data_IF_416664298986
#
_entry.id   IF_416664298986
#
_cell.length_a   1.000
_cell.length_b   1.000
_cell.length_c   1.000
_cell.angle_alpha   90.00
_cell.angle_beta   90.00
_cell.angle_gamma   90.00
#
_symmetry.space_group_name_H-M   'P 1'
#
loop_
_entity.id
_entity.type
_entity.pdbx_description
1 polymer ?
#
# COMPACT_ATOMS: atom_id res chain seq x y z
N UNK A 1 13.75 -12.04 17.55
CA UNK A 1 13.71 -10.60 16.90
C UNK A 1 12.97 -10.45 15.44
N UNK A 2 12.41 -9.74 15.41
CA UNK A 2 11.88 -9.55 13.80
C UNK A 2 11.93 -8.36 13.18
N UNK A 3 12.39 -8.20 11.49
CA UNK A 3 12.66 -6.52 11.38
C UNK A 3 11.59 -6.94 9.47
N UNK A 4 11.10 -6.30 8.96
CA UNK A 4 10.52 -6.18 7.67
C UNK A 4 10.20 -5.24 7.31
N UNK A 5 10.38 -5.03 5.94
CA UNK A 5 10.35 -3.61 4.98
C UNK A 5 8.96 -4.61 3.61
N UNK A 6 8.14 -5.90 4.29
CA UNK A 6 7.22 -6.15 3.50
C UNK A 6 5.62 -5.73 2.28
N UNK A 7 6.11 -4.35 2.95
CA UNK A 7 4.48 -3.53 2.40
C UNK A 7 4.98 -3.28 1.17
N UNK A 8 6.88 -3.27 1.10
CA UNK A 8 7.21 -2.60 -0.59
C UNK A 8 8.89 -3.40 -0.94
N UNK A 9 8.47 -4.59 -0.99
CA UNK A 9 9.25 -5.56 -1.24
C UNK A 9 9.16 -6.31 -2.28
N UNK A 10 9.06 -5.88 -3.86
CA UNK A 10 8.91 -6.63 -5.05
C UNK A 10 10.28 -7.38 -4.67
N UNK A 11 10.44 -8.48 -5.62
CA UNK A 11 12.15 -9.22 -5.62
C UNK A 11 12.81 -7.83 -6.52
N UNK A 12 13.02 -7.20 -7.29
CA UNK A 12 13.57 -6.48 -8.04
C UNK A 12 14.52 -5.45 -7.16
N UNK A 13 13.43 -5.06 -6.14
CA UNK A 13 13.85 -4.01 -5.01
C UNK A 13 14.83 -4.49 -3.68
N UNK A 14 14.42 -6.01 -3.11
CA UNK A 14 14.89 -6.66 -2.11
C UNK A 14 16.22 -6.15 -1.71
N UNK A 15 17.70 -6.24 -2.74
CA UNK A 15 18.82 -5.64 -2.27
C UNK A 15 18.60 -4.70 -1.82
N UNK A 16 17.82 -3.81 -2.31
CA UNK A 16 17.89 -2.03 -2.02
C UNK A 16 17.33 -1.95 -0.26
N UNK A 17 16.25 -2.84 -0.09
CA UNK A 17 15.68 -3.04 0.90
C UNK A 17 16.84 -3.92 2.41
N UNK A 18 17.61 -4.84 1.95
CA UNK A 18 17.89 -5.18 2.70
C UNK A 18 19.18 -4.15 2.80
N UNK A 19 19.95 -3.57 2.39
CA UNK A 19 20.82 -2.56 2.22
C UNK A 19 20.63 -1.27 3.34
N UNK A 20 19.18 -0.95 3.19
CA UNK A 20 18.38 0.02 4.16
C UNK A 20 18.70 -0.73 5.43
N UNK A 21 18.20 -2.18 5.51
CA UNK A 21 17.78 -2.76 7.04
C UNK A 21 19.18 -2.53 7.49
N UNK A 22 20.02 -3.03 7.16
CA UNK A 22 22.11 -3.49 7.16
C UNK A 22 22.09 -1.87 7.57
N UNK A 23 21.61 -0.78 7.34
CA UNK A 23 22.22 1.00 7.72
C UNK A 23 21.42 0.70 8.48
N UNK A 24 20.03 0.29 9.00
CA UNK A 24 18.74 0.93 10.05
C UNK A 24 19.76 -0.39 11.76
N UNK A 25 20.18 -1.09 11.12
CA UNK A 25 20.33 -2.26 12.08
C UNK A 25 22.04 -1.77 12.88
N UNK A 26 22.73 -1.48 11.85
CA UNK A 26 23.86 -0.78 12.52
C UNK A 26 23.72 0.58 12.83
N UNK A 27 22.88 1.47 12.64
CA UNK A 27 23.04 2.67 13.57
C UNK A 27 22.00 2.18 15.34
N UNK A 28 21.32 1.23 15.18
CA UNK A 28 20.32 0.78 16.38
C UNK A 28 21.07 -0.18 17.35
N UNK A 29 22.14 -0.82 16.36
CA UNK A 29 23.34 -1.77 17.66
C UNK A 29 22.74 -2.95 17.64
N UNK A 30 21.32 -3.32 17.18
CA UNK A 30 20.49 -4.40 17.65
C UNK A 30 19.79 -4.54 16.67
N UNK A 31 19.13 -5.93 16.44
CA UNK A 31 17.92 -6.56 15.31
C UNK A 31 18.81 -7.93 14.82
N UNK A 32 17.65 -8.27 14.01
CA UNK A 32 18.20 -9.90 13.38
C UNK A 32 18.88 -9.37 11.86
N UNK A 33 19.79 -10.39 11.86
CA UNK A 33 20.73 -9.72 10.01
C UNK A 33 20.16 -9.92 9.14
N UNK A 34 18.91 -10.74 8.67
CA UNK A 34 18.02 -10.62 7.73
C UNK A 34 16.66 -9.75 7.55
N UNK A 35 16.20 -9.30 6.79
CA UNK A 35 14.24 -9.15 6.69
C UNK A 35 13.84 -10.47 6.99
N UNK A 36 12.63 -10.55 7.80
CA UNK A 36 11.26 -11.21 7.64
C UNK A 36 10.56 -11.06 6.35
N UNK A 37 10.20 -12.21 5.43
CA UNK A 37 9.55 -11.86 3.92
C UNK A 37 8.78 -12.73 3.95
N UNK A 38 8.47 -13.74 4.12
CA UNK A 38 7.73 -15.25 3.92
C UNK A 38 6.83 -15.24 5.11
N UNK A 39 6.46 -14.26 6.09
CA UNK A 39 5.35 -14.49 6.85
C UNK A 39 4.50 -13.27 6.40
N UNK A 40 2.69 -13.75 7.27
CA UNK A 40 1.70 -13.33 7.01
C UNK A 40 2.27 -11.63 7.42
N UNK A 41 1.58 -10.53 7.45
CA UNK A 41 2.18 -9.52 7.86
C UNK A 41 1.12 -9.04 9.54
N UNK A 42 0.41 -9.55 9.80
CA UNK A 42 -0.22 -9.54 10.79
C UNK A 42 0.79 -10.30 11.95
N UNK A 43 0.66 -11.59 11.84
CA UNK A 43 2.07 -12.07 12.38
C UNK A 43 3.22 -10.88 12.62
N UNK A 44 4.13 -10.82 11.61
CA UNK A 44 4.47 -9.83 11.99
C UNK A 44 4.48 -8.81 12.57
N UNK A 45 3.12 -7.81 12.25
CA UNK A 45 3.31 -6.63 13.26
C UNK A 45 2.83 -6.94 14.70
N UNK A 46 2.37 -8.02 15.35
CA UNK A 46 1.96 -8.52 16.51
C UNK A 46 3.03 -9.19 16.76
N UNK A 47 4.44 -9.37 16.63
CA UNK A 47 5.01 -10.34 17.05
C UNK A 47 6.25 -9.59 18.28
N UNK A 48 5.96 -10.11 19.81
CA UNK A 48 6.30 -9.83 20.99
C UNK A 48 7.64 -9.72 20.49
N UNK A 49 8.47 -9.72 19.63
CA UNK A 49 10.01 -9.60 19.69
C UNK A 49 10.41 -8.73 18.22
N UNK A 50 8.93 -8.10 17.78
CA UNK A 50 9.36 -7.05 16.92
C UNK A 50 10.15 -5.98 16.92
N UNK A 51 10.90 -5.60 16.02
CA UNK A 51 12.00 -4.67 16.00
C UNK A 51 11.66 -3.40 14.91
N UNK A 52 11.10 -3.68 13.51
CA UNK A 52 10.78 -3.08 12.90
C UNK A 52 9.77 -3.09 11.88
N UNK A 53 8.99 -2.54 11.40
CA UNK A 53 7.93 -2.95 10.14
C UNK A 53 7.54 -1.86 10.03
N UNK A 54 6.61 -2.24 8.42
CA UNK A 54 6.13 -1.17 7.97
C UNK A 54 4.79 -1.73 7.67
N UNK A 55 3.50 -0.66 7.85
CA UNK A 55 2.17 -0.89 8.14
C UNK A 55 1.74 0.00 6.96
N UNK A 56 0.48 0.06 6.71
CA UNK A 56 -0.59 1.17 6.03
C UNK A 56 -1.17 1.70 7.20
N UNK A 57 -1.63 3.00 6.91
CA UNK A 57 -2.45 4.27 8.12
C UNK A 57 -4.09 3.06 8.94
N UNK A 58 -4.42 2.70 7.44
CA UNK A 58 -5.85 1.90 8.09
C UNK A 58 -5.12 1.15 9.48
N UNK A 59 -4.66 0.09 8.82
CA UNK A 59 -4.09 -1.26 10.18
C UNK A 59 -3.61 -0.79 11.30
N UNK A 60 -2.61 0.36 10.71
CA UNK A 60 -2.16 1.15 12.25
C UNK A 60 -3.38 1.47 13.08
N UNK A 61 -4.57 2.86 12.02
CA UNK A 61 -5.25 3.15 12.99
C UNK A 61 -6.32 2.23 13.48
N UNK A 62 -6.62 1.32 12.77
CA UNK A 62 -8.01 0.42 13.73
C UNK A 62 -7.56 -0.90 14.58
N UNK A 63 -5.70 -1.22 14.33
CA UNK A 63 -5.63 -2.68 15.24
C UNK A 63 -4.17 -2.44 15.39
N UNK A 64 -3.40 -1.54 15.20
CA UNK A 64 -2.24 -1.75 16.36
C UNK A 64 -2.10 -0.40 16.95
N UNK A 65 -2.56 0.26 16.49
CA UNK A 65 -2.30 1.59 17.82
C UNK A 65 -2.62 1.24 18.95
N UNK A 66 -1.62 1.33 19.53
CA UNK A 66 -1.04 0.91 21.27
C UNK A 66 -0.77 -0.43 21.34
N UNK A 67 -0.57 -1.26 20.45
CA UNK A 67 -0.42 -2.25 20.41
C UNK A 67 1.74 -2.05 20.03
N UNK A 68 1.98 -1.26 18.93
CA UNK A 68 2.53 -0.89 18.53
C UNK A 68 3.32 0.46 18.63
N UNK A 69 4.64 1.06 18.78
CA UNK A 69 4.92 2.51 18.77
C UNK A 69 5.33 2.65 17.28
N UNK A 70 4.65 3.98 17.13
CA UNK A 70 5.08 4.67 15.42
C UNK A 70 6.19 5.30 15.89
N UNK A 71 7.20 4.71 15.10
CA UNK A 71 8.68 5.44 15.20
C UNK A 71 8.91 6.28 13.96
N UNK A 72 8.37 6.42 12.94
CA UNK A 72 8.14 8.04 11.54
C UNK A 72 7.51 7.03 10.54
N UNK A 73 7.36 8.03 9.79
CA UNK A 73 6.53 7.83 7.82
C UNK A 73 8.23 8.14 7.16
N UNK A 74 8.31 6.84 6.22
CA UNK A 74 9.10 6.82 5.76
C UNK A 74 9.14 8.22 4.38
N UNK A 75 9.60 8.99 4.02
CA UNK A 75 9.79 9.79 2.80
C UNK A 75 10.31 8.92 1.19
N UNK A 76 9.55 8.53 0.58
CA UNK A 76 10.11 7.95 -0.67
C UNK A 76 10.44 9.39 -2.18
N UNK A 77 9.85 10.70 -1.45
CA UNK A 77 10.36 11.56 -2.39
C UNK A 77 9.13 12.19 -3.65
N UNK A 78 8.24 11.53 -2.85
CA UNK A 78 6.88 10.84 -3.73
C UNK A 78 6.45 12.40 -4.55
N UNK A 79 6.22 12.48 -5.93
CA UNK A 79 5.91 13.84 -6.44
C UNK A 79 4.40 14.41 -5.95
N UNK A 80 4.49 15.69 -5.68
CA UNK A 80 3.51 16.82 -5.29
C UNK A 80 3.04 16.04 -3.79
N UNK A 81 4.10 15.30 -2.74
CA UNK A 81 3.64 15.01 -1.21
C UNK A 81 4.71 15.98 -0.51
N UNK A 82 4.35 15.85 0.63
CA UNK A 82 5.73 16.59 1.45
C UNK A 82 6.29 15.33 2.12
N UNK A 83 7.29 14.96 2.89
CA UNK A 83 7.84 14.49 3.57
C UNK A 83 6.91 13.46 4.49
N UNK A 84 6.75 11.97 4.07
CA UNK A 84 6.41 11.64 5.33
C UNK A 84 4.84 11.21 4.61
N UNK A 85 4.84 11.97 3.77
CA UNK A 85 2.85 11.79 3.10
C UNK A 85 2.98 10.51 1.81
N UNK A 86 2.13 10.39 1.33
CA UNK A 86 1.79 9.71 0.17
C UNK A 86 0.51 9.51 -0.34
N UNK A 87 0.38 9.66 -1.52
CA UNK A 87 -1.10 9.62 -2.21
C UNK A 87 -1.74 8.32 -2.95
N UNK A 88 -3.04 8.22 -2.79
CA UNK A 88 -3.65 7.54 -3.92
C UNK A 88 -3.34 7.68 -5.18
N UNK A 89 -3.10 7.17 -6.23
CA UNK A 89 -3.13 7.22 -8.03
C UNK A 89 -4.83 5.79 -8.45
N UNK A 90 -5.71 6.62 -9.20
CA UNK A 90 -6.94 6.39 -9.19
C UNK A 90 -5.88 5.67 -11.05
N UNK A 91 -6.03 4.63 -11.45
CA UNK A 91 -5.63 4.13 -12.63
C UNK A 91 -7.07 3.28 -12.85
N UNK A 92 -6.56 3.28 -14.89
CA UNK A 92 -8.10 2.62 -15.50
C UNK A 92 -7.48 2.53 -16.86
N UNK A 93 -7.78 1.28 -17.55
CA UNK A 93 -7.27 1.51 -19.07
C UNK A 93 -7.42 2.33 -20.19
N UNK A 94 -6.52 2.71 -20.74
CA UNK A 94 -6.48 3.45 -21.59
C UNK A 94 -7.38 3.09 -22.72
N UNK A 95 -8.17 4.14 -23.15
CA UNK A 95 -9.25 4.46 -23.81
C UNK A 95 -9.07 5.42 -25.29
N UNK A 96 -9.61 5.53 -26.06
CA UNK A 96 -9.83 6.18 -27.05
C UNK A 96 -10.00 7.49 -27.02
N UNK A 97 -10.46 7.87 -25.67
CA UNK A 97 -11.23 9.27 -25.52
C UNK A 97 -11.00 9.35 -24.27
N UNK A 98 -11.52 10.73 -24.09
CA UNK A 98 -11.31 11.19 -22.02
C UNK A 98 -12.46 10.33 -21.28
N UNK A 99 -12.17 10.06 -20.34
CA UNK A 99 -12.83 9.57 -19.31
C UNK A 99 -12.81 10.10 -18.00
N UNK A 100 -13.74 10.40 -17.34
CA UNK A 100 -13.86 11.16 -16.14
C UNK A 100 -13.70 10.51 -14.98
N UNK A 101 -13.20 10.88 -13.96
CA UNK A 101 -13.97 9.56 -12.84
C UNK A 101 -14.99 9.12 -12.44
N UNK A 102 -15.88 10.28 -12.79
CA UNK A 102 -17.62 9.75 -12.65
C UNK A 102 -17.68 8.55 -13.89
N UNK A 103 -17.19 8.83 -14.85
CA UNK A 103 -17.69 7.43 -15.88
C UNK A 103 -17.25 6.52 -15.61
N UNK A 104 -15.98 6.15 -14.97
CA UNK A 104 -15.39 4.97 -14.49
C UNK A 104 -16.30 4.79 -12.80
N UNK A 105 -16.73 5.53 -11.93
CA UNK A 105 -16.76 5.13 -11.07
C UNK A 105 -18.44 4.61 -10.71
N UNK A 106 -19.30 4.67 -11.78
CA UNK A 106 -20.38 3.63 -11.57
C UNK A 106 -20.21 2.41 -12.42
N UNK A 107 -18.79 1.71 -12.19
CA UNK A 107 -18.64 0.91 -12.94
C UNK A 107 -17.99 -0.06 -11.84
N UNK A 108 -16.85 -0.99 -12.44
CA UNK A 108 -16.41 -1.94 -11.30
C UNK A 108 -15.33 -1.42 -10.59
N UNK A 109 -15.23 -1.49 -9.29
CA UNK A 109 -13.95 -0.82 -8.81
C UNK A 109 -13.41 -1.79 -7.84
N UNK A 110 -11.69 -2.70 -8.57
CA UNK A 110 -10.71 -3.05 -7.95
C UNK A 110 -10.02 -2.46 -6.56
N UNK A 111 -9.79 -3.44 -5.62
CA UNK A 111 -9.54 -2.79 -4.26
C UNK A 111 -8.42 -3.94 -3.92
N UNK A 112 -7.47 -3.27 -3.32
CA UNK A 112 -6.48 -4.91 -2.77
C UNK A 112 -7.16 -5.02 -1.52
N UNK A 113 -7.32 -4.56 -0.20
CA UNK A 113 -7.67 -5.10 0.78
C UNK A 113 -8.69 -4.27 1.60
N UNK A 114 -9.96 -4.84 2.36
CA UNK A 114 -10.87 -3.30 3.27
C UNK A 114 -10.17 -2.96 4.25
N UNK A 115 -9.19 -3.16 4.62
CA UNK A 115 -8.19 -2.64 5.69
C UNK A 115 -6.58 -1.82 4.86
N UNK A 116 -7.10 -1.59 3.41
CA UNK A 116 -6.18 -0.51 2.77
C UNK A 116 -6.39 0.54 3.20
N UNK A 117 -5.37 1.72 3.03
CA UNK A 117 -5.69 3.00 3.18
C UNK A 117 -6.06 3.55 1.86
N UNK A 118 -4.63 2.88 1.17
CA UNK A 118 -4.48 3.65 -0.31
C UNK A 118 -5.29 2.84 -1.54
N UNK A 119 -5.80 1.99 -1.24
CA UNK A 119 -6.71 1.09 -2.42
C UNK A 119 -7.59 0.57 -1.98
N UNK A 120 -8.47 1.24 -0.80
CA UNK A 120 -9.74 0.99 -0.30
C UNK A 120 -10.58 2.34 0.65
N UNK A 121 -9.94 2.77 1.92
CA UNK A 121 -10.72 4.04 2.74
C UNK A 121 -10.23 4.94 1.60
N UNK A 122 -9.35 5.38 1.48
CA UNK A 122 -9.43 6.91 0.82
C UNK A 122 -9.52 7.20 -0.38
N UNK A 123 -9.75 6.07 -1.04
CA UNK A 123 -10.11 6.29 -2.69
C UNK A 123 -11.67 6.08 -2.58
N UNK A 124 -12.34 5.14 -1.73
CA UNK A 124 -13.91 4.99 -1.31
C UNK A 124 -14.23 6.81 -0.36
N UNK A 125 -13.48 7.12 0.37
CA UNK A 125 -13.72 8.44 0.67
C UNK A 125 -14.07 9.47 -0.46
N UNK A 126 -13.07 9.72 -1.21
CA UNK A 126 -12.54 10.72 -2.37
C UNK A 126 -14.12 10.82 -3.21
N UNK A 127 -14.28 9.23 -3.99
CA UNK A 127 -15.97 9.34 -4.47
C UNK A 127 -16.49 9.61 -3.73
N UNK A 128 -16.77 9.27 -2.53
CA UNK A 128 -18.06 9.43 -1.21
C UNK A 128 -18.42 11.09 -1.15
N UNK A 129 -16.98 11.74 -1.19
CA UNK A 129 -17.72 13.06 -0.90
C UNK A 129 -17.85 14.11 -2.26
N UNK A 130 -17.65 12.97 -3.64
CA UNK A 130 -18.59 13.66 -5.00
C UNK A 130 -19.32 13.11 -5.32
N UNK A 131 -20.22 12.63 -4.15
CA UNK A 131 -21.56 11.55 -4.70
C UNK A 131 -21.04 10.36 -5.87
N UNK A 132 -19.87 9.90 -6.04
CA UNK A 132 -20.23 8.47 -6.93
C UNK A 132 -19.93 7.36 -5.87
N UNK A 133 -20.06 6.57 -6.89
CA UNK A 133 -20.28 5.05 -6.35
C UNK A 133 -20.10 3.55 -7.01
N UNK A 134 -18.82 3.17 -6.74
CA UNK A 134 -18.99 1.96 -7.61
C UNK A 134 -20.13 0.63 -7.24
N UNK A 135 -20.61 0.40 -8.58
CA UNK A 135 -21.77 -0.56 -8.48
C UNK A 135 -21.03 -1.68 -8.18
N UNK A 136 -20.22 -1.80 -8.11
CA UNK A 136 -19.33 -3.44 -7.83
C UNK A 136 -18.16 -3.04 -7.55
N UNK A 137 -18.08 -4.13 -6.58
CA UNK A 137 -16.54 -4.01 -5.93
C UNK A 137 -16.04 -5.43 -6.18
N UNK A 138 -14.92 -5.39 -6.11
CA UNK A 138 -13.84 -6.57 -6.18
C UNK A 138 -12.28 -6.57 -5.45
N UNK A 139 -12.29 -7.54 -4.26
CA UNK A 139 -11.17 -7.85 -3.60
C UNK A 139 -10.16 -8.60 -4.84
N UNK A 140 -8.84 -7.94 -4.94
CA UNK A 140 -7.67 -8.23 -5.65
C UNK A 140 -6.54 -8.97 -4.61
N UNK A 141 -6.52 -8.91 -3.22
CA UNK A 141 -5.36 -9.14 -2.35
C UNK A 141 -3.96 -8.19 -2.48
N UNK A 142 -3.87 -7.61 -3.61
CA UNK A 142 -2.90 -6.72 -3.86
C UNK A 142 -3.40 -5.24 -4.82
N UNK A 143 -2.22 -4.81 -4.57
CA UNK A 143 -2.40 -3.42 -5.31
C UNK A 143 -1.86 -3.85 -7.11
N UNK A 144 -0.89 -4.84 -7.27
CA UNK A 144 -0.32 -5.44 -8.18
C UNK A 144 -2.02 -5.98 -9.01
N UNK A 145 -2.49 -6.86 -8.02
CA UNK A 145 -3.45 -7.68 -8.44
C UNK A 145 -5.17 -6.04 -8.35
N UNK A 146 -4.85 -5.53 -8.74
CA UNK A 146 -5.96 -4.65 -8.68
C UNK A 146 -5.51 -3.44 -10.15
N UNK A 147 -3.87 -3.75 -10.29
CA UNK A 147 -3.86 -2.91 -10.99
C UNK A 147 -4.01 -4.16 -12.56
N UNK A 148 -3.72 -5.65 -12.42
CA UNK A 148 -3.80 -6.61 -13.35
C UNK A 148 -5.41 -6.53 -13.77
N UNK A 149 -6.24 -6.24 -12.41
CA UNK A 149 -7.65 -6.57 -13.12
C UNK A 149 -8.24 -5.48 -13.81
N UNK A 150 -8.02 -4.01 -13.87
CA UNK A 150 -8.16 -3.01 -14.43
C UNK A 150 -7.54 -3.50 -15.64
N UNK A 151 -6.07 -3.08 -16.00
CA UNK A 151 -5.55 -3.62 -17.35
C UNK A 151 -6.42 -5.16 -18.25
N UNK A 152 -6.80 -6.25 -17.41
CA UNK A 152 -7.38 -7.22 -17.79
C UNK A 152 -9.09 -7.06 -18.31
N UNK A 153 -9.32 -5.67 -17.68
CA UNK A 153 -11.23 -5.22 -18.17
C UNK A 153 -11.45 -5.93 -17.37
N UNK A 154 -11.25 -6.45 -16.00
CA UNK A 154 -11.99 -7.60 -15.04
C UNK A 154 -12.52 -5.94 -13.62
N UNK A 155 -11.95 -5.04 -14.21
CA UNK A 155 -12.51 -4.00 -13.35
C UNK A 155 -12.02 -2.41 -13.89
N UNK A 156 -12.93 -1.53 -13.95
CA UNK A 156 -13.00 -0.60 -14.74
C UNK A 156 -12.15 0.71 -14.19
N UNK A 157 -12.07 0.54 -12.72
CA UNK A 157 -11.50 1.75 -11.69
C UNK A 157 -10.45 0.69 -10.62
N UNK A 158 -9.28 1.24 -10.37
CA UNK A 158 -8.73 0.81 -9.02
C UNK A 158 -7.95 2.10 -8.71
N UNK A 159 -7.47 2.38 -6.75
CA UNK A 159 -6.82 3.05 -6.28
C UNK A 159 -5.63 2.14 -6.17
N UNK A 160 -4.45 2.70 -6.11
CA UNK A 160 -3.10 1.97 -6.10
C UNK A 160 -2.53 2.71 -5.25
N UNK A 161 -1.39 2.73 -3.65
CA UNK A 161 -0.49 3.34 -3.54
C UNK A 161 0.55 3.89 -4.94
N UNK A 162 0.79 5.19 -4.40
CA UNK A 162 1.48 5.76 -5.33
C UNK A 162 2.91 5.42 -5.35
N UNK A 163 3.60 4.68 -4.29
CA UNK A 163 5.18 3.94 -4.54
C UNK A 163 4.93 2.78 -4.87
N UNK A 164 4.30 2.05 -4.38
CA UNK A 164 3.83 0.86 -5.22
C UNK A 164 3.54 0.79 -6.80
N UNK A 165 2.80 2.08 -7.53
CA UNK A 165 2.59 2.19 -8.56
C UNK A 165 3.91 2.73 -9.24
N UNK A 166 4.75 3.29 -8.64
CA UNK A 166 6.01 3.73 -9.07
C UNK A 166 7.14 2.33 -9.22
N UNK A 167 6.30 1.56 -8.83
CA UNK A 167 7.68 0.19 -8.66
C UNK A 167 6.44 -1.05 -9.86
N UNK A 168 5.45 -0.83 -10.26
CA UNK A 168 5.27 -1.44 -11.32
C UNK A 168 5.15 -1.21 -12.78
#
# INVERSE_FOLDING_TARGET
MIASLGMYDMPPIRPCNDRFWRAIRARLGRGPECLTWDRDLWTIWRAPDLVLAQTCGMPYRTALHGEVALVGTPDYGLPDCPPGHYRSVFVSRKATGDRTLADLANGVFAYNDALSQSGWAAPMHHLAARDLRPARLVATGSHAGSARAVATGRADLAALDALTWALL
#
